data_IF_353771458183
#
_entry.id   IF_353771458183
#
_cell.length_a   1.000
_cell.length_b   1.000
_cell.length_c   1.000
_cell.angle_alpha   90.00
_cell.angle_beta   90.00
_cell.angle_gamma   90.00
#
_symmetry.space_group_name_H-M   'P 1'
#
loop_
_entity.id
_entity.type
_entity.pdbx_description
1 polymer ?
#
# COMPACT_ATOMS: atom_id res chain seq x y z
N UNK A 1 24.49 -7.13 -12.55
CA UNK A 1 22.76 -6.56 -13.20
C UNK A 1 22.38 -5.58 -11.46
N UNK A 2 22.81 -4.59 -11.51
CA UNK A 2 22.67 -3.72 -10.18
C UNK A 2 21.02 -3.58 -10.00
N UNK A 3 19.94 -4.72 -9.76
CA UNK A 3 18.73 -3.82 -9.55
C UNK A 3 18.79 -2.98 -8.08
N UNK A 4 18.74 -1.72 -8.05
CA UNK A 4 19.12 -1.01 -6.98
C UNK A 4 17.37 -1.11 -6.68
N UNK A 5 17.30 -1.73 -5.18
CA UNK A 5 16.13 -1.75 -4.89
C UNK A 5 15.40 -0.85 -4.26
N UNK A 6 13.99 -0.10 -4.49
CA UNK A 6 13.78 0.91 -4.11
C UNK A 6 13.25 0.60 -2.33
N UNK A 7 13.65 1.40 -1.69
CA UNK A 7 13.49 1.63 -0.12
C UNK A 7 12.98 2.65 0.42
N UNK A 8 11.97 2.07 1.27
CA UNK A 8 11.11 3.17 2.18
C UNK A 8 12.18 3.97 2.68
N UNK A 9 11.83 5.25 3.53
CA UNK A 9 12.32 6.08 4.51
C UNK A 9 12.84 5.40 5.84
N UNK A 10 12.52 4.01 5.57
CA UNK A 10 12.34 3.49 7.28
C UNK A 10 13.34 2.14 6.89
N UNK A 11 14.16 2.13 5.40
CA UNK A 11 15.34 1.10 4.83
C UNK A 11 14.49 0.47 4.65
N UNK A 12 13.03 -0.06 4.42
CA UNK A 12 12.71 -1.22 4.11
C UNK A 12 12.47 -1.22 2.23
N UNK A 13 12.42 -2.60 2.25
CA UNK A 13 12.17 -3.22 0.21
C UNK A 13 10.80 -2.68 0.18
N UNK A 14 10.97 -1.61 -0.71
CA UNK A 14 9.49 -1.33 -1.27
C UNK A 14 9.04 -1.59 -2.65
N UNK A 15 7.92 -2.05 -3.15
CA UNK A 15 7.62 -2.39 -4.50
C UNK A 15 7.53 -1.49 -5.39
N UNK A 16 8.09 -1.68 -6.67
CA UNK A 16 7.88 -0.13 -7.56
C UNK A 16 6.08 -0.65 -8.24
N UNK A 17 5.16 -1.71 -7.47
CA UNK A 17 4.30 -1.67 -7.69
C UNK A 17 3.33 -1.11 -6.60
N UNK A 18 2.11 0.04 -7.42
CA UNK A 18 0.91 0.47 -6.13
C UNK A 18 -0.66 -0.38 -6.27
N UNK A 19 -1.01 -0.40 -5.29
CA UNK A 19 -2.21 -0.58 -5.44
C UNK A 19 -3.74 0.73 -5.33
N UNK A 20 -4.04 0.78 -6.14
CA UNK A 20 -5.00 1.38 -6.40
C UNK A 20 -6.84 0.81 -6.03
N UNK A 21 -7.02 1.52 -5.10
CA UNK A 21 -8.56 0.99 -4.39
C UNK A 21 -9.46 1.53 -5.39
N UNK A 22 -10.37 0.44 -5.29
CA UNK A 22 -11.17 -0.01 -5.85
C UNK A 22 -12.68 0.33 -4.77
N UNK A 23 -14.12 1.19 -5.76
CA UNK A 23 -14.65 0.96 -5.04
C UNK A 23 -15.14 -0.57 -4.05
N UNK A 24 -15.46 -0.23 -2.50
CA UNK A 24 -15.96 -1.41 -1.73
C UNK A 24 -14.68 -2.64 -1.86
N UNK A 25 -13.62 -1.85 -2.05
CA UNK A 25 -12.62 -2.81 -2.24
C UNK A 25 -12.09 -3.32 -0.10
N UNK A 26 -12.19 -5.15 0.11
CA UNK A 26 -11.81 -4.88 1.53
C UNK A 26 -10.64 -4.51 2.19
N UNK A 27 -10.79 -4.28 3.30
CA UNK A 27 -9.70 -4.16 4.39
C UNK A 27 -8.40 -4.94 3.93
N UNK A 28 -8.67 -5.68 4.18
CA UNK A 28 -7.64 -7.26 4.14
C UNK A 28 -6.58 -6.90 2.54
N UNK A 29 -7.27 -6.01 1.60
CA UNK A 29 -6.31 -6.30 0.65
C UNK A 29 -5.18 -4.97 0.36
N UNK A 30 -5.67 -4.20 1.32
CA UNK A 30 -4.35 -3.09 1.77
C UNK A 30 -3.62 -3.60 2.12
N UNK A 31 -4.04 -4.53 3.59
CA UNK A 31 -2.99 -5.75 4.73
C UNK A 31 -2.30 -6.26 3.64
N UNK A 32 -2.57 -7.34 2.70
CA UNK A 32 -2.08 -8.22 1.93
C UNK A 32 -1.18 -7.16 1.02
N UNK A 33 -1.72 -5.90 0.33
CA UNK A 33 -0.59 -5.42 -0.94
C UNK A 33 0.53 -4.75 0.39
N UNK A 34 0.48 -4.61 1.40
CA UNK A 34 1.63 -3.65 2.28
C UNK A 34 2.52 -5.20 2.55
N UNK A 35 1.86 -6.26 3.36
CA UNK A 35 3.31 -7.18 3.52
C UNK A 35 3.72 -7.68 2.22
N UNK A 36 3.08 -7.55 0.89
CA UNK A 36 3.77 -7.98 -0.54
C UNK A 36 4.67 -6.64 -0.74
N UNK A 37 4.94 -5.47 -0.06
CA UNK A 37 6.12 -4.82 -0.18
C UNK A 37 5.50 -3.38 -0.90
N UNK A 38 4.34 -3.42 -1.26
CA UNK A 38 3.71 -2.14 -1.89
C UNK A 38 3.67 -1.21 -0.90
N UNK A 39 4.28 0.23 -1.58
CA UNK A 39 4.15 1.12 -0.29
C UNK A 39 3.48 2.55 -0.87
N UNK A 40 2.56 2.14 -1.82
CA UNK A 40 2.39 3.32 -2.67
C UNK A 40 0.84 2.68 -2.50
N UNK A 41 -0.04 3.70 -2.45
CA UNK A 41 -1.69 3.40 -2.61
C UNK A 41 -2.24 4.74 -3.16
N UNK A 42 -3.08 4.33 -4.13
CA UNK A 42 -3.55 5.77 -4.94
C UNK A 42 -5.65 5.08 -4.57
N UNK A 43 -5.81 6.40 -4.45
CA UNK A 43 -7.70 6.40 -4.00
C UNK A 43 -7.85 8.09 -5.14
N UNK A 44 -9.34 7.47 -6.01
CA UNK A 44 -9.71 7.82 -6.92
C UNK A 44 -11.24 9.00 -6.12
N UNK A 45 -11.61 8.60 -4.61
CA UNK A 45 -11.81 9.68 -4.22
C UNK A 45 -11.91 9.41 -2.42
N UNK A 46 -12.33 10.00 -1.63
CA UNK A 46 -12.18 10.07 -0.21
C UNK A 46 -13.42 8.94 0.03
N UNK A 47 -14.26 7.87 -0.63
CA UNK A 47 -15.18 7.22 -0.77
C UNK A 47 -14.21 5.63 -0.24
N UNK A 48 -13.28 5.61 -0.64
CA UNK A 48 -12.65 3.83 0.09
C UNK A 48 -12.30 4.15 1.27
N UNK A 49 -13.00 3.71 2.13
CA UNK A 49 -12.77 4.33 3.62
C UNK A 49 -12.57 2.62 4.09
N UNK A 50 -12.71 1.99 3.85
CA UNK A 50 -12.50 0.35 3.91
C UNK A 50 -10.95 0.38 3.42
N UNK A 51 -10.24 0.03 1.92
CA UNK A 51 -8.70 0.67 2.10
C UNK A 51 -8.43 1.44 3.19
N UNK A 52 -8.59 2.70 3.12
CA UNK A 52 -8.04 3.74 4.47
C UNK A 52 -8.16 3.34 6.00
N UNK A 53 -9.20 2.55 6.26
CA UNK A 53 -9.27 2.25 7.33
C UNK A 53 -8.09 0.57 7.94
N UNK A 54 -8.05 0.01 6.40
CA UNK A 54 -7.19 -1.37 6.43
C UNK A 54 -5.36 -0.20 6.33
N UNK A 55 -5.09 0.52 6.09
CA UNK A 55 -4.04 1.63 6.20
C UNK A 55 -3.66 1.84 7.41
N UNK A 56 -4.92 2.42 8.23
CA UNK A 56 -4.58 3.56 9.55
C UNK A 56 -3.33 2.48 10.86
N UNK A 57 -3.55 1.31 10.63
CA UNK A 57 -2.80 0.43 11.73
C UNK A 57 -1.12 0.44 11.43
N UNK A 58 -0.83 1.20 9.96
CA UNK A 58 0.76 0.93 9.45
C UNK A 58 1.47 2.30 9.93
N UNK A 59 0.43 3.46 10.10
CA UNK A 59 1.23 4.45 10.32
C UNK A 59 2.11 4.61 11.46
N UNK A 60 2.35 3.10 11.65
CA UNK A 60 3.33 3.28 13.78
C UNK A 60 4.77 3.49 13.49
#
# INVERSE_FOLDING_TARGET
>A
MFRHALTTIAGEPASRLGLAAYPDQQEACARTAFRGGVNYFFFYSIGQQSVIRGLRPLLR
#
